data_IF_620537316372
#
_entry.id   IF_620537316372
#
_cell.length_a   1.000
_cell.length_b   1.000
_cell.length_c   1.000
_cell.angle_alpha   90.00
_cell.angle_beta   90.00
_cell.angle_gamma   90.00
#
_symmetry.space_group_name_H-M   'P 1'
#
loop_
_entity.id
_entity.type
_entity.pdbx_description
1 polymer ?
#
# COMPACT_ATOMS: atom_id res chain seq x y z
N UNK A 1 7.29 -26.12 -50.13
CA UNK A 1 8.61 -25.52 -48.55
C UNK A 1 6.97 -25.33 -47.87
N UNK A 2 6.98 -26.23 -46.59
CA UNK A 2 6.32 -26.08 -45.17
C UNK A 2 7.42 -25.11 -44.49
N UNK A 3 6.68 -23.90 -43.87
CA UNK A 3 7.21 -22.76 -43.06
C UNK A 3 8.33 -23.86 -42.00
N UNK A 4 8.92 -23.18 -41.72
CA UNK A 4 9.88 -23.33 -40.92
C UNK A 4 9.61 -23.14 -39.45
N UNK A 5 9.52 -24.73 -38.71
CA UNK A 5 9.14 -24.45 -37.10
C UNK A 5 9.97 -23.20 -36.34
N UNK A 6 9.46 -22.25 -35.93
CA UNK A 6 10.28 -21.23 -34.69
C UNK A 6 9.97 -22.17 -33.94
N UNK A 7 10.99 -22.86 -33.19
CA UNK A 7 11.22 -23.56 -32.06
C UNK A 7 10.85 -22.44 -31.23
N UNK A 8 9.83 -22.81 -29.91
CA UNK A 8 9.34 -21.42 -28.85
C UNK A 8 11.06 -21.31 -28.19
N UNK A 9 10.92 -19.88 -27.86
CA UNK A 9 12.30 -19.31 -27.11
C UNK A 9 11.67 -19.85 -26.29
N UNK A 10 12.45 -20.69 -25.36
CA UNK A 10 12.64 -21.04 -23.94
C UNK A 10 12.53 -19.23 -22.95
N UNK A 11 11.32 -19.28 -22.55
CA UNK A 11 11.25 -17.94 -21.61
C UNK A 11 12.72 -18.31 -20.46
N UNK A 12 13.25 -17.25 -20.63
CA UNK A 12 14.06 -16.96 -19.07
C UNK A 12 13.62 -18.09 -17.82
N UNK A 13 14.45 -18.27 -16.82
CA UNK A 13 13.61 -18.71 -15.78
C UNK A 13 13.77 -17.49 -14.84
N UNK A 14 12.79 -17.73 -13.76
CA UNK A 14 12.42 -16.17 -12.72
C UNK A 14 13.66 -15.81 -12.22
N UNK A 15 14.46 -16.29 -11.53
CA UNK A 15 16.23 -15.93 -11.23
C UNK A 15 16.62 -15.49 -12.69
N UNK A 16 16.53 -15.88 -13.56
CA UNK A 16 17.52 -15.34 -14.20
C UNK A 16 16.89 -13.81 -15.15
N UNK A 17 15.59 -13.93 -15.16
CA UNK A 17 14.52 -12.53 -15.40
C UNK A 17 14.65 -11.42 -14.28
N UNK A 18 14.81 -12.22 -12.98
CA UNK A 18 14.90 -11.02 -12.07
C UNK A 18 16.38 -10.38 -11.87
N UNK A 19 17.50 -11.17 -12.36
CA UNK A 19 19.05 -11.06 -12.68
C UNK A 19 19.21 -9.52 -13.72
N UNK A 20 18.26 -10.17 -14.73
CA UNK A 20 18.08 -9.13 -15.97
C UNK A 20 17.63 -7.88 -15.56
N UNK A 21 16.31 -7.60 -14.56
CA UNK A 21 15.68 -6.50 -14.27
C UNK A 21 16.27 -5.56 -13.48
N UNK A 22 17.37 -6.33 -12.60
CA UNK A 22 18.86 -5.71 -11.83
C UNK A 22 19.52 -5.36 -12.43
N UNK A 23 20.21 -6.25 -13.97
CA UNK A 23 21.40 -5.23 -14.34
C UNK A 23 20.62 -3.88 -15.46
N UNK A 24 19.39 -4.32 -16.19
CA UNK A 24 18.64 -3.34 -16.77
C UNK A 24 18.36 -1.93 -15.77
N UNK A 25 18.24 -2.48 -14.78
CA UNK A 25 17.31 -1.20 -13.62
C UNK A 25 18.56 -0.73 -12.37
N UNK A 26 20.05 -0.67 -12.53
CA UNK A 26 20.57 -1.12 -11.52
C UNK A 26 20.32 -0.08 -10.03
N UNK A 27 20.11 0.72 -10.41
CA UNK A 27 19.98 2.00 -9.19
C UNK A 27 18.40 1.69 -8.32
N UNK A 28 17.24 1.34 -9.42
CA UNK A 28 16.29 0.78 -8.67
C UNK A 28 16.43 -0.25 -7.81
N UNK A 29 17.17 -1.41 -8.81
CA UNK A 29 17.92 -2.30 -7.52
C UNK A 29 18.33 -1.93 -6.45
N UNK A 30 19.34 -0.98 -6.46
CA UNK A 30 19.95 -1.11 -5.13
C UNK A 30 19.14 -0.16 -4.31
N UNK A 31 18.03 0.88 -5.00
CA UNK A 31 17.23 1.29 -3.94
C UNK A 31 16.28 0.01 -3.26
N UNK A 32 16.18 -0.61 -3.91
CA UNK A 32 14.97 -1.94 -3.44
C UNK A 32 15.81 -1.99 -2.45
N UNK A 33 17.11 -3.09 -2.92
CA UNK A 33 18.17 -3.33 -1.93
C UNK A 33 17.98 -3.04 -0.46
N UNK A 34 18.54 -1.37 -0.60
CA UNK A 34 18.94 -0.47 0.31
C UNK A 34 17.72 -0.59 1.15
N UNK A 35 16.43 -0.24 0.89
CA UNK A 35 15.15 -0.22 1.61
C UNK A 35 14.72 -1.45 1.96
N UNK A 36 14.73 -2.60 1.46
CA UNK A 36 14.82 -3.99 1.92
C UNK A 36 15.91 -4.32 3.89
N UNK A 37 17.00 -3.51 3.25
CA UNK A 37 18.41 -3.74 4.09
C UNK A 37 17.64 -3.01 5.66
N UNK A 38 17.07 -2.23 5.44
CA UNK A 38 16.63 -1.47 6.51
C UNK A 38 15.25 -1.43 6.91
N UNK A 39 14.37 -2.06 6.49
CA UNK A 39 13.20 -2.43 6.87
C UNK A 39 13.78 -4.09 7.60
N UNK A 40 14.63 -5.13 7.34
CA UNK A 40 14.90 -5.80 7.91
C UNK A 40 16.02 -5.26 9.24
N UNK A 41 17.10 -4.22 9.47
CA UNK A 41 17.87 -4.15 10.57
C UNK A 41 16.72 -3.34 11.23
N UNK A 42 15.43 -2.66 11.20
CA UNK A 42 14.66 -2.19 12.23
C UNK A 42 12.99 -3.36 12.50
N UNK A 43 13.26 -4.40 11.61
CA UNK A 43 12.45 -5.57 12.50
C UNK A 43 13.61 -6.45 13.45
N UNK A 44 14.87 -6.69 13.08
CA UNK A 44 16.10 -7.15 13.84
C UNK A 44 15.95 -6.28 15.32
N UNK A 45 16.12 -5.11 14.93
CA UNK A 45 15.89 -4.20 16.16
C UNK A 45 15.17 -4.48 17.23
N UNK A 46 13.87 -4.54 16.41
CA UNK A 46 12.45 -4.87 17.44
C UNK A 46 12.35 -6.39 18.16
N UNK A 47 12.28 -6.48 17.03
CA UNK A 47 12.46 -8.69 17.46
C UNK A 47 13.57 -8.92 18.67
N UNK A 48 14.60 -7.86 19.18
CA UNK A 48 15.58 -8.04 19.90
C UNK A 48 14.62 -7.36 21.17
N UNK A 49 14.49 -6.16 20.99
CA UNK A 49 13.39 -5.30 21.68
C UNK A 49 12.65 -5.80 22.60
N UNK A 50 11.62 -7.09 22.00
CA UNK A 50 10.81 -7.36 21.97
C UNK A 50 10.70 -8.70 22.91
N UNK A 51 12.06 -9.80 22.79
CA UNK A 51 12.36 -10.34 23.54
C UNK A 51 13.04 -9.93 24.72
N UNK A 52 13.26 -8.87 25.41
CA UNK A 52 13.78 -8.30 25.96
C UNK A 52 12.73 -7.40 26.65
N UNK A 53 11.53 -7.02 26.58
CA UNK A 53 10.49 -6.14 26.92
C UNK A 53 9.33 -6.25 26.78
N UNK A 54 7.94 -6.04 27.34
CA UNK A 54 6.75 -5.66 26.89
C UNK A 54 5.77 -4.99 25.74
N UNK A 55 5.80 -5.26 24.71
CA UNK A 55 4.61 -5.07 23.86
C UNK A 55 3.77 -5.61 23.66
N UNK A 56 3.11 -6.36 24.12
CA UNK A 56 1.48 -6.93 23.88
C UNK A 56 0.79 -6.14 23.67
N UNK A 57 0.28 -4.86 24.08
CA UNK A 57 -0.93 -4.19 24.53
C UNK A 57 -0.55 -3.13 23.20
N UNK A 58 0.29 -2.95 21.66
CA UNK A 58 0.32 -2.16 21.13
C UNK A 58 0.31 -3.04 19.91
N UNK A 59 0.65 -4.23 19.79
CA UNK A 59 0.51 -5.37 19.19
C UNK A 59 -0.74 -5.52 18.98
N UNK A 60 -1.59 -5.54 20.09
CA UNK A 60 -3.14 -5.58 20.13
C UNK A 60 -3.80 -4.95 19.12
N UNK A 61 -3.34 -3.01 19.31
CA UNK A 61 -3.57 -2.39 18.73
C UNK A 61 -3.46 -2.50 17.04
N UNK A 62 -2.56 -2.56 16.48
CA UNK A 62 -2.06 -2.58 15.11
C UNK A 62 -2.91 -4.09 14.72
N UNK A 63 -3.23 -5.25 15.34
CA UNK A 63 -3.56 -5.69 15.00
C UNK A 63 -5.35 -5.89 14.44
N UNK A 64 -5.82 -5.05 15.98
CA UNK A 64 -7.31 -4.60 15.32
C UNK A 64 -7.36 -3.63 14.36
N UNK A 65 -6.15 -3.05 14.28
CA UNK A 65 -6.16 -1.84 13.27
C UNK A 65 -6.39 -2.41 12.23
N UNK A 66 -5.21 -3.44 11.78
CA UNK A 66 -5.62 -4.69 10.36
C UNK A 66 -5.99 -5.22 10.03
N UNK A 67 -7.16 -6.00 11.03
CA UNK A 67 -8.25 -6.89 11.24
C UNK A 67 -9.22 -5.50 10.65
N UNK A 68 -9.43 -4.66 11.33
CA UNK A 68 -10.58 -3.44 11.03
C UNK A 68 -10.56 -3.18 8.97
N UNK A 69 -9.08 -2.72 8.63
CA UNK A 69 -9.27 -2.96 7.00
C UNK A 69 -9.73 -3.78 6.55
N UNK A 70 -8.97 -5.42 7.07
CA UNK A 70 -9.18 -6.25 6.34
C UNK A 70 -10.77 -6.25 6.54
N UNK A 71 -11.21 -6.52 7.26
CA UNK A 71 -12.38 -6.26 7.57
C UNK A 71 -13.78 -5.39 6.16
N UNK A 72 -13.06 -4.67 6.59
CA UNK A 72 -13.74 -3.26 4.83
C UNK A 72 -13.60 -3.42 3.73
N UNK A 73 -12.29 -3.96 3.73
CA UNK A 73 -11.79 -4.89 2.23
C UNK A 73 -12.84 -5.54 2.06
N UNK A 74 -13.02 -6.50 3.19
CA UNK A 74 -13.95 -7.77 2.93
C UNK A 74 -15.77 -7.73 2.10
N UNK A 75 -16.25 -6.43 3.33
CA UNK A 75 -17.13 -5.97 3.46
C UNK A 75 -17.49 -5.01 1.72
N UNK A 76 -16.66 -4.09 0.90
CA UNK A 76 -16.45 -3.97 -0.18
C UNK A 76 -16.80 -5.26 -1.56
N UNK A 77 -15.69 -6.07 -1.08
CA UNK A 77 -15.68 -7.07 -1.93
C UNK A 77 -17.51 -8.26 -1.97
N UNK A 78 -17.60 -8.30 -0.44
CA UNK A 78 -18.84 -8.59 -0.83
C UNK A 78 -20.05 -7.85 -1.15
N UNK A 79 -20.35 -6.02 -1.12
CA UNK A 79 -20.72 -5.53 -1.82
C UNK A 79 -20.85 -5.35 -3.48
N UNK A 80 -19.90 -5.86 -4.12
CA UNK A 80 -19.82 -6.11 -5.20
C UNK A 80 -20.52 -7.21 -5.86
N UNK A 81 -20.84 -8.34 -5.02
CA UNK A 81 -21.42 -9.94 -5.29
C UNK A 81 -23.08 -9.30 -5.40
N UNK A 82 -23.41 -8.16 -4.64
CA UNK A 82 -24.94 -7.17 -4.33
C UNK A 82 -24.83 -6.65 -5.67
N UNK A 83 -24.16 -5.75 -5.69
CA UNK A 83 -24.42 -4.22 -6.44
C UNK A 83 -24.45 -4.82 -8.14
N UNK A 84 -23.53 -6.34 -8.14
CA UNK A 84 -23.52 -6.74 -9.57
C UNK A 84 -22.48 -6.03 -10.49
N UNK A 85 -23.54 -4.77 -10.94
CA UNK A 85 -22.66 -3.57 -12.01
C UNK A 85 -22.71 -2.34 -11.76
N UNK A 86 -21.55 -1.32 -11.48
CA UNK A 86 -21.38 -0.50 -11.10
C UNK A 86 -20.50 0.46 -12.18
N UNK A 87 -21.31 1.56 -12.62
CA UNK A 87 -20.56 2.32 -14.01
C UNK A 87 -19.33 2.66 -13.12
N UNK A 88 -18.66 2.57 -14.95
CA UNK A 88 -17.20 2.93 -14.68
C UNK A 88 -16.72 4.15 -13.95
N UNK A 89 -17.70 5.54 -14.35
CA UNK A 89 -17.81 6.74 -13.65
C UNK A 89 -17.87 6.66 -11.84
N UNK A 90 -18.54 5.59 -11.75
CA UNK A 90 -19.13 5.47 -10.13
C UNK A 90 -17.79 4.88 -9.46
N UNK A 91 -17.15 3.71 -9.98
CA UNK A 91 -15.86 3.18 -9.95
C UNK A 91 -14.89 4.37 -9.81
N UNK A 92 -14.95 5.37 -10.94
CA UNK A 92 -13.75 6.25 -11.06
C UNK A 92 -14.11 7.15 -9.92
N UNK A 93 -14.78 7.52 -9.04
CA UNK A 93 -15.54 8.34 -8.01
C UNK A 93 -15.29 7.76 -6.68
N UNK A 94 -15.14 6.58 -6.66
CA UNK A 94 -14.76 5.60 -5.48
C UNK A 94 -13.38 5.69 -5.20
N UNK A 95 -12.72 5.00 -6.41
CA UNK A 95 -11.19 5.22 -5.86
C UNK A 95 -10.51 6.52 -6.25
N UNK A 96 -11.13 7.73 -6.94
CA UNK A 96 -10.52 8.94 -6.66
C UNK A 96 -11.05 9.16 -4.73
N UNK A 97 -11.97 9.09 -4.28
CA UNK A 97 -12.48 9.30 -3.12
C UNK A 97 -10.97 8.80 -2.09
N UNK A 98 -10.86 7.28 -2.09
CA UNK A 98 -9.48 6.59 -2.14
C UNK A 98 -8.67 6.69 -2.04
N UNK A 99 -8.19 7.46 -3.20
CA UNK A 99 -6.58 8.09 -3.25
C UNK A 99 -6.71 9.82 -2.40
N UNK A 100 -8.14 10.18 -2.33
CA UNK A 100 -8.10 11.94 -1.58
C UNK A 100 -7.64 11.03 0.02
N UNK A 101 -8.39 10.30 0.48
CA UNK A 101 -8.22 9.87 1.80
C UNK A 101 -6.92 9.56 1.83
N UNK A 102 -5.73 8.39 0.99
CA UNK A 102 -4.42 8.33 1.39
C UNK A 102 -3.62 9.64 1.26
N UNK A 103 -3.81 10.32 0.54
CA UNK A 103 -3.11 11.20 0.55
C UNK A 103 -3.05 12.59 1.19
N UNK A 104 -4.23 12.52 1.81
CA UNK A 104 -4.35 12.99 3.40
C UNK A 104 -3.82 12.63 4.74
N UNK A 105 -4.28 10.87 4.53
CA UNK A 105 -3.37 10.72 5.74
C UNK A 105 -2.36 10.74 5.82
N UNK A 106 -1.67 10.09 4.84
CA UNK A 106 0.09 10.59 4.58
C UNK A 106 0.70 11.92 5.14
N UNK A 107 -0.30 12.84 4.80
CA UNK A 107 -0.21 14.58 5.11
C UNK A 107 -0.35 14.54 6.68
N UNK A 108 -1.36 14.30 7.01
CA UNK A 108 -1.83 14.88 8.29
C UNK A 108 -1.20 13.77 9.70
N UNK A 109 -2.03 12.22 9.04
CA UNK A 109 -1.54 11.09 10.10
C UNK A 109 -0.74 10.36 10.09
N UNK A 110 0.71 10.69 8.97
CA UNK A 110 2.02 10.00 9.28
C UNK A 110 2.81 11.33 9.16
N UNK A 111 3.27 12.23 8.21
CA UNK A 111 3.99 13.27 8.03
C UNK A 111 4.04 14.09 8.99
N UNK A 112 3.00 14.61 9.32
CA UNK A 112 3.28 15.86 10.67
C UNK A 112 3.32 15.27 11.95
N UNK A 113 2.78 14.10 11.94
CA UNK A 113 3.04 13.37 13.83
C UNK A 113 4.79 12.79 13.75
N UNK A 114 4.86 12.30 12.60
CA UNK A 114 6.08 11.84 12.32
C UNK A 114 7.53 12.78 12.36
N UNK A 115 7.29 14.37 11.96
CA UNK A 115 7.86 15.11 12.23
C UNK A 115 7.74 15.77 13.66
N UNK A 116 6.67 15.94 14.39
CA UNK A 116 6.58 16.37 15.67
C UNK A 116 7.44 15.19 16.44
N UNK A 117 7.39 14.00 16.45
CA UNK A 117 8.08 12.60 16.71
C UNK A 117 9.88 13.18 16.66
N UNK A 118 10.39 13.03 15.45
CA UNK A 118 11.52 13.70 15.12
C UNK A 118 12.04 14.70 15.81
N UNK A 119 10.92 15.51 16.08
CA UNK A 119 11.66 17.28 16.47
C UNK A 119 11.90 16.99 17.73
N UNK A 120 10.83 16.14 18.90
CA UNK A 120 11.53 16.05 20.60
C UNK A 120 12.51 14.95 20.41
N UNK A 121 12.91 13.88 19.60
CA UNK A 121 14.52 13.37 19.80
C UNK A 121 15.42 14.02 19.42
N UNK A 122 15.31 14.89 18.28
CA UNK A 122 16.56 15.42 17.26
C UNK A 122 16.97 16.99 18.27
N UNK A 123 15.62 17.46 18.79
CA UNK A 123 15.92 19.01 19.30
C UNK A 123 16.02 19.83 18.47
N UNK A 124 15.55 19.95 17.15
CA UNK A 124 15.86 20.82 15.95
C UNK A 124 15.01 20.43 14.74
N UNK A 125 14.15 21.53 14.29
CA UNK A 125 13.52 21.28 13.21
C UNK A 125 14.61 20.83 11.98
N UNK A 126 15.59 21.14 11.47
CA UNK A 126 16.07 20.74 9.99
C UNK A 126 16.63 19.06 10.38
N UNK A 127 17.11 18.51 11.30
CA UNK A 127 17.32 17.08 12.21
C UNK A 127 15.78 16.21 12.05
N UNK A 128 14.97 16.99 12.57
CA UNK A 128 13.33 16.27 12.44
C UNK A 128 12.88 15.99 10.66
N UNK A 129 13.19 16.86 10.26
CA UNK A 129 12.53 17.09 8.77
C UNK A 129 13.59 16.29 7.99
N UNK A 130 14.65 15.83 8.15
CA UNK A 130 15.63 14.65 7.33
C UNK A 130 15.42 13.66 7.67
N UNK A 131 15.15 13.18 8.70
CA UNK A 131 14.40 11.72 9.39
C UNK A 131 13.52 11.55 8.91
N UNK A 132 12.09 12.06 8.48
CA UNK A 132 10.71 11.81 8.34
C UNK A 132 11.14 11.73 6.68
N UNK A 133 11.45 12.86 5.51
CA UNK A 133 12.08 12.55 4.65
C UNK A 133 13.10 11.50 3.80
N UNK A 134 14.21 11.20 5.00
CA UNK A 134 14.95 10.03 4.33
C UNK A 134 13.97 8.68 4.60
N UNK A 135 12.93 8.90 5.64
CA UNK A 135 12.17 7.28 5.94
C UNK A 135 11.08 7.80 4.16
N UNK A 136 10.64 9.20 4.13
CA UNK A 136 9.78 8.57 3.27
C UNK A 136 10.44 8.43 1.84
N UNK A 137 11.54 8.85 1.60
CA UNK A 137 12.39 8.33 0.55
C UNK A 137 12.78 6.81 0.09
N UNK A 138 13.30 6.28 1.03
CA UNK A 138 13.36 4.66 1.48
C UNK A 138 11.78 3.82 1.48
N UNK A 139 10.54 4.91 1.58
CA UNK A 139 9.05 4.48 1.64
C UNK A 139 9.15 4.30 -0.59
N UNK A 140 9.21 5.43 -0.77
CA UNK A 140 9.28 5.43 -2.22
C UNK A 140 9.98 4.64 -3.08
N UNK A 141 11.19 4.49 -2.57
CA UNK A 141 12.47 3.25 -3.01
C UNK A 141 11.84 1.66 -2.87
N UNK A 142 11.18 1.66 -1.81
CA UNK A 142 10.69 0.21 -1.63
C UNK A 142 9.69 -0.05 -2.96
N UNK A 143 8.57 0.87 -2.92
CA UNK A 143 7.89 0.71 -3.81
C UNK A 143 8.04 0.64 -5.24
N UNK A 144 8.85 1.57 -5.66
CA UNK A 144 8.85 1.45 -6.94
C UNK A 144 10.23 0.61 -7.73
N UNK A 145 11.02 0.22 -6.46
CA UNK A 145 11.87 -1.15 -6.21
C UNK A 145 10.11 -2.54 -6.77
N UNK A 146 9.55 -2.59 -5.97
CA UNK A 146 8.22 -3.77 -5.99
C UNK A 146 7.86 -3.45 -6.79
N UNK A 147 7.33 -2.49 -7.55
CA UNK A 147 6.28 -2.12 -8.28
C UNK A 147 7.48 -3.03 -10.09
N UNK A 148 8.70 -2.37 -10.14
CA UNK A 148 9.75 -2.46 -11.58
C UNK A 148 10.26 -4.36 -11.11
N UNK A 149 10.14 -4.76 -9.84
CA UNK A 149 10.61 -6.46 -9.86
C UNK A 149 9.46 -7.17 -9.60
N UNK A 150 7.96 -6.50 -9.33
CA UNK A 150 7.01 -7.93 -9.57
C UNK A 150 6.44 -7.45 -10.79
N UNK A 151 5.97 -8.85 -11.21
CA UNK A 151 5.10 -8.93 -12.07
C UNK A 151 3.45 -8.56 -11.82
N UNK A 152 2.83 -7.87 -12.40
CA UNK A 152 1.52 -7.52 -12.15
C UNK A 152 1.11 -6.70 -13.14
N UNK A 153 -0.78 -6.41 -12.84
CA UNK A 153 -1.18 -5.72 -13.75
C UNK A 153 -2.02 -4.46 -13.75
N UNK A 154 -2.03 -3.90 -14.23
CA UNK A 154 -3.24 -2.21 -13.94
C UNK A 154 -4.27 -2.77 -15.18
N UNK A 155 -5.26 -2.22 -14.57
CA UNK A 155 -6.39 -2.11 -15.13
C UNK A 155 -6.26 -1.30 -16.85
N UNK A 156 -6.19 -0.29 -16.79
CA UNK A 156 -5.69 0.39 -17.90
C UNK A 156 -4.34 0.11 -18.55
N UNK A 157 -3.26 -0.80 -18.38
CA UNK A 157 -1.92 -1.17 -19.28
C UNK A 157 -1.76 -1.94 -19.51
N UNK A 158 -2.65 -3.33 -18.45
CA UNK A 158 -2.37 -4.58 -18.72
C UNK A 158 -1.06 -4.91 -18.00
N UNK A 159 -0.45 -6.23 -18.58
CA UNK A 159 0.51 -6.86 -17.84
C UNK A 159 2.08 -5.86 -17.78
N UNK A 160 2.41 -5.62 -16.58
CA UNK A 160 3.55 -5.12 -16.50
C UNK A 160 4.86 -5.92 -15.47
N UNK A 161 6.24 -5.69 -15.73
CA UNK A 161 7.02 -6.44 -14.52
C UNK A 161 7.38 -7.52 -15.03
N UNK A 162 8.60 -8.29 -14.74
CA UNK A 162 9.39 -9.50 -15.24
C UNK A 162 8.61 -10.61 -15.67
N UNK A 163 8.56 -10.77 -17.08
CA UNK A 163 7.67 -12.24 -17.12
C UNK A 163 6.05 -12.10 -16.63
N UNK A 164 5.73 -10.97 -17.28
CA UNK A 164 4.25 -11.28 -17.08
C UNK A 164 3.32 -11.92 -17.60
N UNK A 165 3.89 -12.21 -18.91
CA UNK A 165 3.20 -13.17 -19.95
C UNK A 165 3.25 -14.75 -19.62
N UNK A 166 3.90 -15.11 -18.05
CA UNK A 166 4.00 -16.07 -17.23
C UNK A 166 2.76 -16.33 -16.80
N UNK A 167 2.35 -15.45 -16.06
CA UNK A 167 1.33 -15.86 -15.02
C UNK A 167 -0.05 -15.42 -15.51
N UNK A 168 -1.09 -15.74 -14.68
CA UNK A 168 -2.33 -15.36 -15.53
C UNK A 168 -2.72 -14.07 -14.97
N UNK A 169 -3.84 -13.20 -15.59
CA UNK A 169 -4.31 -12.15 -15.33
C UNK A 169 -4.39 -11.62 -14.22
N UNK A 170 -5.30 -12.59 -13.80
CA UNK A 170 -5.93 -13.01 -11.68
C UNK A 170 -5.01 -12.74 -11.23
N UNK A 171 -3.55 -13.19 -11.33
CA UNK A 171 -2.49 -13.55 -10.40
C UNK A 171 -1.73 -12.03 -10.99
N UNK A 172 -1.71 -11.78 -11.93
CA UNK A 172 -1.17 -10.04 -11.80
C UNK A 172 -1.48 -9.14 -11.06
N UNK A 173 -3.02 -9.16 -11.03
CA UNK A 173 -4.00 -8.07 -10.41
C UNK A 173 -3.77 -8.42 -8.60
N UNK A 174 -3.83 -10.20 -8.52
CA UNK A 174 -3.28 -9.89 -7.10
C UNK A 174 -2.37 -9.76 -6.70
N UNK A 175 -1.09 -9.17 -7.36
CA UNK A 175 0.60 -9.00 -6.99
C UNK A 175 0.16 -7.46 -6.76
N UNK A 176 -0.72 -6.57 -7.88
CA UNK A 176 -0.67 -5.51 -8.21
C UNK A 176 -1.81 -5.17 -6.58
N UNK A 177 -2.53 -5.56 -6.50
CA UNK A 177 -3.79 -5.08 -5.32
C UNK A 177 -2.80 -5.40 -3.86
N UNK A 178 -1.93 -6.49 -3.57
CA UNK A 178 -1.07 -7.24 -2.59
C UNK A 178 0.04 -5.70 -2.60
N UNK A 179 0.63 -5.21 -3.15
CA UNK A 179 1.20 -3.95 -3.24
C UNK A 179 0.79 -3.08 -2.72
N UNK A 180 -0.59 -2.70 -3.24
CA UNK A 180 -1.38 -1.70 -1.94
C UNK A 180 -1.44 -1.52 -1.15
N UNK A 181 -2.13 -2.77 -0.74
CA UNK A 181 -2.92 -2.87 0.59
C UNK A 181 -1.56 -3.00 1.92
N UNK A 182 -0.22 -3.12 1.01
CA UNK A 182 1.14 -3.07 2.28
C UNK A 182 1.57 -2.20 2.43
N UNK A 183 1.40 -1.11 2.18
CA UNK A 183 1.51 0.24 2.83
C UNK A 183 0.48 0.76 3.65
N UNK A 184 -1.01 0.29 3.45
CA UNK A 184 -1.90 0.57 4.02
C UNK A 184 -1.74 -0.14 6.02
N UNK A 185 -1.24 -1.10 5.63
CA UNK A 185 -1.15 -1.72 6.56
C UNK A 185 0.11 -1.43 7.60
N UNK A 186 0.53 -1.35 6.61
CA UNK A 186 1.97 -0.77 7.68
C UNK A 186 1.80 0.58 8.02
N UNK A 187 0.98 1.51 7.39
CA UNK A 187 0.46 2.62 8.51
C UNK A 187 -0.53 2.56 9.50
N UNK A 188 -1.43 1.47 9.26
CA UNK A 188 -2.37 1.48 10.88
C UNK A 188 -0.76 0.70 11.81
N UNK A 189 -0.23 0.30 11.51
CA UNK A 189 1.31 -0.37 12.19
C UNK A 189 1.50 0.40 13.13
N UNK A 190 2.14 1.22 11.84
CA UNK A 190 3.64 2.26 12.65
C UNK A 190 2.68 3.47 13.59
N UNK A 191 1.64 3.85 12.80
CA UNK A 191 0.75 5.23 14.07
C UNK A 191 0.39 4.68 15.07
N UNK A 192 0.05 3.05 15.37
CA UNK A 192 -0.09 2.61 17.23
C UNK A 192 1.39 1.83 17.77
N UNK A 193 2.46 2.77 17.46
CA UNK A 193 3.88 1.80 17.87
C UNK A 193 3.86 2.50 19.47
N UNK A 194 3.36 3.63 19.73
CA UNK A 194 3.61 4.42 20.46
C UNK A 194 2.03 4.26 21.45
N UNK A 195 1.24 3.80 20.99
CA UNK A 195 -0.60 3.51 21.37
C UNK A 195 -0.97 4.99 21.73
N UNK A 196 -0.63 5.81 21.01
CA UNK A 196 -1.37 7.14 20.59
C UNK A 196 -2.68 6.73 19.88
N UNK A 197 -3.66 6.52 20.73
CA UNK A 197 -5.32 7.05 20.19
C UNK A 197 -5.45 8.04 19.17
N UNK A 198 -4.53 9.27 19.48
CA UNK A 198 -5.07 10.24 18.55
C UNK A 198 -4.48 10.59 17.21
N UNK A 199 -3.22 9.64 16.97
CA UNK A 199 -2.70 9.09 15.97
C UNK A 199 -3.09 7.55 15.46
N UNK A 200 -3.09 6.85 16.13
CA UNK A 200 -3.60 5.31 15.46
C UNK A 200 -5.39 5.68 14.85
N UNK A 201 -6.00 5.89 15.85
CA UNK A 201 -7.56 6.07 15.46
C UNK A 201 -8.32 7.12 14.67
N UNK A 202 -7.50 7.94 14.12
CA UNK A 202 -7.92 8.15 12.60
C UNK A 202 -7.25 8.45 11.65
N UNK A 203 -5.98 7.59 11.73
CA UNK A 203 -5.49 6.68 10.30
C UNK A 203 -5.91 5.72 10.03
N UNK A 204 -6.94 4.54 11.02
CA UNK A 204 -6.73 3.24 11.16
C UNK A 204 -8.24 3.61 10.32
N UNK A 205 -9.63 4.32 11.14
CA UNK A 205 -11.01 4.83 10.50
C UNK A 205 -10.49 5.36 8.97
N UNK A 206 -9.50 6.09 8.84
CA UNK A 206 -9.79 6.53 7.40
C UNK A 206 -9.47 5.13 6.33
N UNK A 207 -8.08 4.59 6.64
CA UNK A 207 -8.07 3.52 5.71
C UNK A 207 -9.17 2.54 5.37
N UNK A 208 -10.08 1.88 7.08
CA UNK A 208 -11.27 1.21 7.06
C UNK A 208 -12.16 1.97 6.20
N UNK A 209 -12.50 3.06 6.44
CA UNK A 209 -13.65 3.96 5.14
C UNK A 209 -13.10 3.62 3.89
N UNK A 210 -12.29 3.38 3.51
CA UNK A 210 -12.14 4.17 2.05
C UNK A 210 -11.33 2.41 1.66
N UNK A 211 -11.36 1.61 2.23
CA UNK A 211 -11.21 -0.02 1.65
C UNK A 211 -12.49 -0.67 1.46
N UNK A 212 -13.66 -0.07 1.94
CA UNK A 212 -14.74 -0.36 1.45
C UNK A 212 -14.78 -0.17 0.19
N UNK A 213 -14.85 1.48 -0.54
CA UNK A 213 -15.06 1.38 -1.64
C UNK A 213 -14.04 0.88 -2.83
N UNK A 214 -12.49 0.68 -2.21
CA UNK A 214 -11.71 -0.11 -2.75
C UNK A 214 -11.66 -1.59 -2.79
N UNK A 215 -12.12 -2.16 -1.87
CA UNK A 215 -12.52 -3.75 -2.50
C UNK A 215 -13.75 -4.00 -3.07
N UNK A 216 -14.66 -2.96 -3.01
CA UNK A 216 -16.03 -2.89 -4.27
C UNK A 216 -15.05 -3.02 -5.82
N UNK A 217 -14.19 -1.93 -5.97
CA UNK A 217 -13.66 -1.91 -7.13
C UNK A 217 -13.05 -3.07 -7.61
N UNK A 218 -11.73 -3.32 -6.58
CA UNK A 218 -10.67 -4.82 -6.55
C UNK A 218 -11.85 -5.78 -7.12
N UNK A 219 -13.01 -5.78 -6.44
CA UNK A 219 -13.66 -7.36 -6.44
C UNK A 219 -14.40 -7.52 -8.26
N UNK A 220 -14.93 -6.02 -8.62
CA UNK A 220 -15.26 -5.84 -9.81
C UNK A 220 -14.11 -5.87 -10.96
N UNK A 221 -12.83 -5.61 -10.75
CA UNK A 221 -12.26 -5.53 -11.45
C UNK A 221 -11.74 -6.90 -11.87
N UNK A 222 -11.77 -8.03 -10.80
CA UNK A 222 -11.38 -8.94 -10.96
C UNK A 222 -12.56 -9.76 -11.73
N UNK A 223 -13.69 -9.78 -11.99
CA UNK A 223 -14.58 -10.13 -12.62
C UNK A 223 -14.40 -9.80 -13.66
N UNK A 224 -13.78 -8.72 -14.16
CA UNK A 224 -13.54 -7.93 -15.88
C UNK A 224 -12.29 -9.35 -16.59
N UNK A 225 -11.35 -9.89 -15.29
CA UNK A 225 -10.72 -10.99 -15.73
C UNK A 225 -11.42 -12.28 -15.86
N UNK A 226 -12.48 -12.72 -15.99
CA UNK A 226 -13.34 -13.46 -16.37
C UNK A 226 -13.51 -14.25 -15.38
N UNK A 227 -13.10 -14.15 -13.56
CA UNK A 227 -13.81 -14.73 -12.45
C UNK A 227 -15.15 -14.85 -12.09
N UNK A 228 -15.74 -15.89 -11.96
CA UNK A 228 -17.55 -15.65 -11.16
C UNK A 228 -17.42 -14.59 -10.27
N UNK A 229 -18.64 -13.85 -9.74
CA UNK A 229 -18.80 -13.07 -8.74
C UNK A 229 -18.47 -13.47 -7.42
N UNK A 230 -18.71 -14.45 -7.36
CA UNK A 230 -18.64 -15.12 -5.97
C UNK A 230 -16.55 -15.53 -6.05
N UNK A 231 -16.04 -15.81 -7.14
CA UNK A 231 -14.86 -16.25 -6.79
C UNK A 231 -13.94 -14.97 -7.24
N UNK A 232 -14.48 -13.96 -7.54
CA UNK A 232 -13.65 -12.29 -7.66
C UNK A 232 -13.78 -12.01 -6.36
N UNK A 233 -14.82 -11.91 -5.65
CA UNK A 233 -14.93 -11.03 -4.21
C UNK A 233 -14.23 -12.27 -2.73
N UNK A 234 -13.90 -13.65 -3.11
CA UNK A 234 -12.66 -14.42 -2.30
C UNK A 234 -11.40 -13.67 -2.49
N UNK A 235 -11.27 -13.87 -3.52
CA UNK A 235 -9.73 -13.48 -3.95
C UNK A 235 -9.62 -12.22 -3.27
N UNK A 236 -10.89 -10.76 -3.76
CA UNK A 236 -10.38 -9.46 -3.10
C UNK A 236 -10.34 -9.77 -1.61
N UNK A 237 -11.10 -10.33 -1.03
CA UNK A 237 -11.24 -10.64 0.47
C UNK A 237 -9.67 -10.80 0.49
N UNK A 238 -9.14 -11.91 0.01
CA UNK A 238 -8.05 -12.37 0.33
C UNK A 238 -7.03 -11.25 0.40
N UNK A 239 -6.75 -10.69 -0.54
CA UNK A 239 -6.08 -9.31 -0.74
C UNK A 239 -5.79 -8.74 0.12
N UNK A 240 -7.22 -8.43 0.98
CA UNK A 240 -7.26 -7.63 2.06
C UNK A 240 -5.98 -8.35 3.04
N UNK A 241 -6.19 -9.67 3.41
CA UNK A 241 -5.15 -10.28 4.29
C UNK A 241 -3.80 -9.35 4.59
N UNK A 242 -3.75 -8.63 3.26
CA UNK A 242 -2.52 -8.20 3.55
C UNK A 242 -2.06 -6.70 4.40
N UNK A 243 -3.21 -6.12 5.04
CA UNK A 243 -3.34 -5.21 6.17
C UNK A 243 -3.09 -5.35 7.50
N UNK A 244 -3.62 -6.81 8.04
CA UNK A 244 -3.20 -7.16 9.16
C UNK A 244 -1.65 -7.52 9.38
N UNK A 245 -1.24 -8.27 8.01
CA UNK A 245 -0.03 -8.44 7.85
C UNK A 245 0.95 -7.63 8.04
N UNK A 246 0.88 -6.16 6.92
CA UNK A 246 1.24 -5.20 6.89
C UNK A 246 1.30 -4.40 8.61
N UNK A 247 0.51 -4.10 9.46
CA UNK A 247 0.19 -3.84 10.57
C UNK A 247 1.19 -4.38 11.42
N UNK A 248 1.77 -5.53 11.39
CA UNK A 248 2.33 -6.25 12.18
C UNK A 248 3.76 -5.81 11.72
N UNK A 249 3.95 -5.80 10.76
CA UNK A 249 5.37 -5.37 10.12
C UNK A 249 5.80 -3.72 10.24
N UNK A 250 4.51 -2.95 10.12
CA UNK A 250 4.66 -1.86 10.60
C UNK A 250 5.03 -1.35 11.89
N UNK A 251 3.98 -1.87 13.00
CA UNK A 251 4.80 -1.47 14.22
C UNK A 251 6.21 -2.34 14.36
N UNK A 252 6.42 -3.90 14.02
CA UNK A 252 7.60 -4.26 13.73
C UNK A 252 9.01 -3.23 13.38
N UNK A 253 8.51 -2.15 12.30
CA UNK A 253 10.04 -1.45 11.83
C UNK A 253 9.83 -0.30 12.57
N UNK A 254 8.94 0.34 13.59
CA UNK A 254 8.88 1.30 14.24
C UNK A 254 9.31 1.52 15.55
N UNK A 255 9.79 0.12 16.33
CA UNK A 255 9.30 0.11 17.69
C UNK A 255 11.16 -0.26 18.22
N UNK A 256 12.22 -0.34 17.16
CA UNK A 256 13.65 -1.04 17.71
C UNK A 256 14.19 0.23 17.72
N UNK A 257 14.47 1.56 17.66
CA UNK A 257 14.87 2.77 18.94
C UNK A 257 14.10 4.01 18.20
N UNK A 258 14.48 5.19 19.40
CA UNK A 258 13.35 5.97 19.05
C UNK A 258 13.15 6.41 18.10
N UNK A 259 14.39 6.76 16.97
CA UNK A 259 14.43 7.37 15.77
C UNK A 259 13.30 6.44 14.66
N UNK A 260 13.70 5.06 15.08
CA UNK A 260 12.75 3.90 14.45
C UNK A 260 11.42 4.23 13.57
N UNK A 261 10.57 4.66 14.68
CA UNK A 261 9.26 5.55 14.67
C UNK A 261 9.28 6.87 13.84
N UNK A 262 9.89 7.89 13.48
CA UNK A 262 9.41 8.76 12.96
C UNK A 262 10.15 8.10 11.61
N UNK A 263 11.03 7.43 11.43
CA UNK A 263 11.52 7.12 10.29
C UNK A 263 10.21 6.19 9.15
N UNK A 264 9.82 5.75 10.22
CA UNK A 264 8.65 4.53 9.93
C UNK A 264 7.50 5.18 9.48
N UNK A 265 7.00 6.27 9.92
CA UNK A 265 6.09 6.85 9.64
C UNK A 265 6.38 7.80 8.25
N UNK A 266 7.39 8.48 8.30
CA UNK A 266 8.13 8.57 6.75
C UNK A 266 8.10 7.47 5.66
N UNK A 267 8.46 6.22 6.03
CA UNK A 267 8.38 5.40 5.24
C UNK A 267 7.30 4.85 4.57
N UNK A 268 6.31 4.46 5.87
CA UNK A 268 4.82 4.27 5.30
C UNK A 268 4.17 5.52 4.74
N UNK A 269 4.75 6.94 4.79
CA UNK A 269 3.80 8.37 3.75
C UNK A 269 4.38 7.74 2.96
N UNK A 270 5.57 7.97 2.36
CA UNK A 270 6.24 7.69 1.06
C UNK A 270 6.16 6.28 0.43
N UNK A 271 5.77 5.13 0.76
CA UNK A 271 4.99 3.86 -0.12
C UNK A 271 3.24 4.38 -0.24
N UNK A 272 2.90 5.00 0.47
CA UNK A 272 1.42 5.63 0.46
C UNK A 272 1.25 6.45 -0.74
N UNK A 273 2.09 7.15 -0.77
CA UNK A 273 1.73 8.36 -1.84
C UNK A 273 2.28 8.30 -3.06
N UNK A 274 3.61 6.79 -3.06
CA UNK A 274 3.82 6.49 -4.46
C UNK A 274 2.58 5.26 -4.48
N UNK A 275 1.71 4.90 -4.29
CA UNK A 275 0.63 3.87 -4.33
C UNK A 275 -0.07 5.24 -5.15
N UNK A 276 -0.93 5.95 -4.89
CA UNK A 276 -1.89 6.77 -4.94
C UNK A 276 -1.18 7.52 -6.17
N UNK A 277 0.05 7.99 -6.73
CA UNK A 277 0.91 8.83 -7.89
C UNK A 277 0.66 8.13 -8.86
N UNK A 278 1.62 6.82 -8.72
CA UNK A 278 1.78 5.72 -9.70
C UNK A 278 0.45 5.11 -10.15
N UNK A 279 -0.58 4.59 -9.49
CA UNK A 279 -1.52 3.57 -9.71
C UNK A 279 -2.67 3.89 -9.86
N UNK A 280 -3.19 4.92 -8.40
CA UNK A 280 -4.88 5.26 -8.35
C UNK A 280 -5.20 5.79 -9.03
N UNK A 281 -4.51 7.48 -8.92
CA UNK A 281 -4.91 8.72 -9.59
C UNK A 281 -5.01 8.58 -11.12
N UNK A 282 -3.77 7.96 -12.12
CA UNK A 282 -3.53 7.37 -13.23
C UNK A 282 -5.10 7.17 -13.71
N UNK A 283 -5.05 5.88 -12.73
CA UNK A 283 -6.34 4.63 -13.13
C UNK A 283 -7.61 5.78 -13.57
N UNK A 284 -8.20 6.40 -12.35
CA UNK A 284 -9.49 7.35 -12.15
C UNK A 284 -9.60 8.17 -13.26
N UNK A 285 -8.38 9.04 -14.02
CA UNK A 285 -8.54 9.81 -14.91
C UNK A 285 -8.15 9.01 -16.36
N UNK A 286 -8.33 8.05 -16.80
CA UNK A 286 -8.26 7.57 -17.85
C UNK A 286 -9.62 6.68 -18.33
N UNK A 287 -10.45 6.65 -18.17
CA UNK A 287 -11.92 6.29 -18.46
C UNK A 287 -12.86 7.41 -18.71
N UNK A 288 -12.12 9.01 -19.00
CA UNK A 288 -12.83 10.28 -19.03
C UNK A 288 -13.63 10.61 -18.34
N UNK A 289 -13.75 10.33 -17.02
CA UNK A 289 -14.65 10.93 -15.65
C UNK A 289 -13.61 11.88 -15.25
N UNK A 290 -12.49 12.71 -15.87
CA UNK A 290 -11.22 13.13 -14.67
C UNK A 290 -12.14 13.89 -13.60
N UNK A 291 -12.76 15.09 -14.20
CA UNK A 291 -14.14 15.94 -13.14
C UNK A 291 -14.45 15.15 -12.11
N UNK A 292 -15.20 13.70 -12.60
CA UNK A 292 -15.59 12.93 -11.15
C UNK A 292 -14.97 12.53 -10.57
N UNK A 293 -13.61 12.28 -10.90
CA UNK A 293 -12.52 11.17 -10.47
C UNK A 293 -11.93 12.28 -8.77
N UNK A 294 -11.89 13.65 -9.85
CA UNK A 294 -11.58 14.93 -9.00
C UNK A 294 -12.34 15.20 -7.65
N UNK A 295 -13.37 15.33 -8.06
CA UNK A 295 -14.03 15.48 -6.97
C UNK A 295 -14.27 14.48 -5.85
N UNK A 296 -14.15 13.30 -6.22
CA UNK A 296 -14.07 11.74 -5.44
C UNK A 296 -13.14 12.58 -4.37
N UNK A 297 -11.45 12.69 -5.26
CA UNK A 297 -10.13 12.67 -4.30
C UNK A 297 -10.59 13.95 -3.72
N UNK A 298 -10.95 15.46 -3.97
CA UNK A 298 -11.20 16.51 -2.95
C UNK A 298 -12.03 16.01 -2.03
N UNK A 299 -13.30 15.10 -2.61
CA UNK A 299 -14.34 15.01 -1.46
C UNK A 299 -13.11 13.41 0.14
N UNK A 300 -12.48 12.70 -0.58
CA UNK A 300 -11.92 11.90 0.23
C UNK A 300 -10.92 12.68 1.53
N UNK A 301 -10.46 13.56 0.77
CA UNK A 301 -9.11 14.49 1.23
C UNK A 301 -9.91 15.36 2.40
N UNK A 302 -11.17 16.04 2.33
CA UNK A 302 -11.73 16.64 3.06
C UNK A 302 -12.51 15.96 4.05
N UNK A 303 -13.12 14.54 3.79
CA UNK A 303 -13.40 13.70 5.39
C UNK A 303 -11.89 13.25 5.79
N UNK A 304 -10.79 12.94 5.42
CA UNK A 304 -9.53 12.38 6.09
C UNK A 304 -9.39 13.61 7.03
N UNK A 305 -9.14 14.80 6.71
CA UNK A 305 -9.07 16.02 7.24
C UNK A 305 -9.91 16.48 8.29
N UNK A 306 -11.18 15.80 8.34
CA UNK A 306 -11.94 16.10 9.07
C UNK A 306 -12.27 14.78 10.47
N UNK A 307 -11.79 13.69 9.50
CA UNK A 307 -11.53 12.84 10.34
C UNK A 307 -10.13 13.09 11.35
N UNK A 308 -9.40 13.30 11.03
CA UNK A 308 -7.70 13.56 11.59
C UNK A 308 -8.21 15.01 12.81
N UNK A 309 -9.02 16.07 12.46
CA UNK A 309 -8.97 16.82 13.05
C UNK A 309 -10.25 16.90 14.48
N UNK A 310 -11.04 15.63 14.34
CA UNK A 310 -12.01 15.56 14.78
C UNK A 310 -11.60 14.09 16.47
N UNK A 311 -10.92 13.09 15.76
CA UNK A 311 -10.02 12.09 16.33
C UNK A 311 -8.73 12.16 17.33
N UNK A 312 -7.64 13.40 16.44
CA UNK A 312 -6.49 13.21 16.75
C UNK A 312 -6.91 14.58 17.90
#
# INVERSE_FOLDING_TARGET
MPPAHTHPVALPSPVSAWRQQMHDNPWIGAGLALSLLVVLVLLGASLWNAVNGDHAENLHLAALGGLSGFGATALGAVLAVVLRDVRARTQDVMLGFAAGMMLAASSFSLILPGLDAAREITGNGPAAAFTVVLGMSLGVLLMLGLDRFTPHEHESTGPCGPEAERISRVWLFVLAITLHNLPEGMAIGVSFANGDMNIGLPLTSAIAIQDIPEGLAVALALRATGLSNLKAALVAIGSGLMEPLGAVIGLGISTGFALAYPVSMGLAAGAMIFVVSHEVIPETHRNGHQTAATLGLMGGFAVMMFLDTALG
#
